data_IF_953574094914
#
_entry.id   IF_953574094914
#
_cell.length_a   1.000
_cell.length_b   1.000
_cell.length_c   1.000
_cell.angle_alpha   90.00
_cell.angle_beta   90.00
_cell.angle_gamma   90.00
#
_symmetry.space_group_name_H-M   'P 1'
#
loop_
_entity.id
_entity.type
_entity.pdbx_description
1 polymer ?
#
# COMPACT_ATOMS: atom_id res chain seq x y z
N UNK A 1 -15.54 8.50 21.58
CA UNK A 1 -14.97 7.06 21.44
C UNK A 1 -13.38 7.48 21.28
N UNK A 2 -12.34 6.66 21.44
CA UNK A 2 -10.96 5.99 20.40
C UNK A 2 -11.33 6.08 19.47
N UNK A 3 -10.83 6.70 18.02
CA UNK A 3 -11.15 6.16 16.88
C UNK A 3 -11.06 4.98 16.66
N UNK A 4 -11.51 4.17 15.80
CA UNK A 4 -11.62 2.92 15.52
C UNK A 4 -10.99 2.81 14.24
N UNK A 5 -9.87 3.07 13.67
CA UNK A 5 -9.55 3.34 12.25
C UNK A 5 -9.74 2.20 11.57
N UNK A 6 -9.04 1.43 12.16
CA UNK A 6 -9.57 -0.25 11.43
C UNK A 6 -10.55 -1.03 10.92
N UNK A 7 -11.83 -0.33 12.10
CA UNK A 7 -12.99 -1.03 11.63
C UNK A 7 -14.03 -0.16 11.11
N UNK A 8 -13.19 1.45 10.84
CA UNK A 8 -13.61 2.70 9.79
C UNK A 8 -13.61 2.07 8.17
N UNK A 9 -12.28 1.97 8.37
CA UNK A 9 -11.92 1.61 6.66
C UNK A 9 -11.99 0.20 6.38
N UNK A 10 -12.27 -0.72 7.07
CA UNK A 10 -12.99 -1.72 6.86
C UNK A 10 -15.04 -1.56 6.28
N UNK A 11 -15.15 -0.71 6.83
CA UNK A 11 -16.90 -0.67 6.72
C UNK A 11 -16.74 0.47 4.77
N UNK A 12 -15.68 1.25 4.74
CA UNK A 12 -15.78 1.56 3.61
C UNK A 12 -15.31 0.94 2.58
N UNK A 13 -14.42 0.09 2.64
CA UNK A 13 -14.13 -0.75 1.59
C UNK A 13 -15.06 -1.60 1.44
N UNK A 14 -15.84 -2.27 2.39
CA UNK A 14 -16.83 -3.23 2.00
C UNK A 14 -18.01 -2.36 1.36
N UNK A 15 -17.91 -1.05 1.17
CA UNK A 15 -18.77 -0.03 0.74
C UNK A 15 -18.59 -0.10 -0.88
N UNK A 16 -17.21 -0.10 -0.84
CA UNK A 16 -16.41 -0.09 -2.11
C UNK A 16 -16.58 -1.17 -3.22
N UNK A 17 -16.97 -2.36 -2.66
CA UNK A 17 -16.93 -4.13 -2.85
C UNK A 17 -18.23 -4.21 -2.57
N UNK A 18 -19.15 -4.28 -3.02
CA UNK A 18 -21.27 -4.35 -2.64
C UNK A 18 -21.08 -6.04 -3.12
N UNK A 19 -20.90 -6.71 -4.09
CA UNK A 19 -20.50 -7.71 -4.82
C UNK A 19 -19.51 -8.88 -3.74
N UNK A 20 -18.69 -8.08 -3.12
CA UNK A 20 -17.93 -9.37 -2.29
C UNK A 20 -17.69 -9.00 -1.00
N UNK A 21 -18.77 -9.96 0.25
CA UNK A 21 -18.46 -9.91 1.70
C UNK A 21 -17.07 -10.30 2.39
N UNK A 22 -16.41 -8.96 3.10
CA UNK A 22 -15.33 -9.05 3.44
C UNK A 22 -15.29 -9.70 5.02
N UNK A 23 -14.51 -10.29 5.57
CA UNK A 23 -14.05 -10.35 6.97
C UNK A 23 -12.81 -10.01 7.34
N UNK A 24 -12.89 -9.37 8.75
CA UNK A 24 -11.60 -9.57 9.43
C UNK A 24 -10.61 -10.54 9.92
N UNK A 25 -9.56 -10.77 10.30
CA UNK A 25 -8.60 -11.49 10.47
C UNK A 25 -7.52 -11.37 11.18
N UNK A 26 -6.54 -12.17 11.79
CA UNK A 26 -7.01 -13.75 12.04
C UNK A 26 -8.15 -13.14 13.33
N UNK A 27 -9.40 -13.82 13.60
CA UNK A 27 -10.22 -13.75 15.01
C UNK A 27 -10.76 -12.80 15.57
N UNK A 28 -10.72 -11.86 14.59
CA UNK A 28 -10.73 -10.32 14.95
C UNK A 28 -9.52 -9.33 15.60
N UNK A 29 -8.97 -10.23 15.45
CA UNK A 29 -7.40 -9.24 15.77
C UNK A 29 -6.87 -7.86 14.98
N UNK A 30 -7.98 -8.09 13.61
CA UNK A 30 -7.99 -6.50 13.10
C UNK A 30 -6.21 -6.20 12.01
N UNK A 31 -5.82 -7.38 11.80
CA UNK A 31 -4.34 -7.48 11.28
C UNK A 31 -4.78 -7.16 9.79
N UNK A 32 -5.84 -8.12 9.36
CA UNK A 32 -5.84 -7.66 7.40
C UNK A 32 -7.16 -7.80 7.48
N UNK A 33 -7.77 -7.98 6.20
CA UNK A 33 -9.21 -8.31 5.78
C UNK A 33 -9.23 -8.85 4.34
N UNK A 34 -10.29 -9.98 4.33
CA UNK A 34 -10.08 -10.93 3.43
C UNK A 34 -11.36 -10.97 2.74
N UNK A 35 -11.96 -11.42 1.68
CA UNK A 35 -12.77 -12.11 1.29
C UNK A 35 -13.29 -13.60 2.16
N UNK A 36 -14.86 -13.22 2.36
CA UNK A 36 -15.35 -14.07 3.22
C UNK A 36 -16.55 -15.46 2.11
N UNK A 37 -15.87 -16.81 2.92
CA UNK A 37 -16.37 -17.72 2.40
C UNK A 37 -15.61 -18.73 1.26
N UNK A 38 -14.51 -18.11 0.90
CA UNK A 38 -13.84 -17.81 -0.09
C UNK A 38 -11.95 -17.95 0.34
N UNK A 39 -11.45 -19.37 -0.42
CA UNK A 39 -10.13 -19.19 -0.93
C UNK A 39 -9.26 -19.34 -2.05
N UNK A 40 -7.99 -18.83 -1.71
CA UNK A 40 -7.53 -19.24 -3.28
C UNK A 40 -6.39 -20.69 -3.46
N UNK A 41 -6.13 -21.03 -4.36
CA UNK A 41 -5.38 -22.13 -4.69
C UNK A 41 -4.93 -21.88 -6.55
N UNK A 42 -3.94 -22.25 -6.53
CA UNK A 42 -3.08 -22.16 -8.14
C UNK A 42 -4.31 -23.42 -8.64
N UNK A 43 -4.10 -23.02 -10.03
CA UNK A 43 -5.20 -23.65 -11.15
C UNK A 43 -4.76 -25.29 -11.31
N UNK A 44 -5.46 -26.08 -12.11
CA UNK A 44 -5.49 -27.07 -12.26
C UNK A 44 -5.57 -28.20 -11.35
N UNK A 45 -4.58 -29.34 -10.97
CA UNK A 45 -4.69 -30.04 -10.06
C UNK A 45 -4.54 -29.37 -8.58
N UNK A 46 -4.01 -28.53 -8.68
CA UNK A 46 -4.21 -28.08 -7.00
C UNK A 46 -5.19 -27.51 -6.39
N UNK A 47 -5.98 -26.60 -7.12
CA UNK A 47 -7.58 -26.58 -6.93
C UNK A 47 -8.49 -27.87 -6.94
N UNK A 48 -8.39 -28.54 -7.51
CA UNK A 48 -8.88 -29.79 -7.83
C UNK A 48 -8.44 -30.85 -6.28
N UNK A 49 -7.66 -30.88 -5.82
CA UNK A 49 -6.94 -30.82 -4.17
C UNK A 49 -7.92 -30.00 -3.35
N UNK A 50 -7.62 -29.13 -3.86
CA UNK A 50 -8.39 -28.06 -2.70
C UNK A 50 -9.71 -28.52 -2.52
N UNK A 51 -10.60 -28.39 -3.71
CA UNK A 51 -12.24 -28.89 -3.78
C UNK A 51 -12.37 -29.78 -3.11
N UNK A 52 -11.38 -31.17 -3.65
CA UNK A 52 -11.93 -32.52 -2.69
C UNK A 52 -11.59 -32.36 -1.60
N UNK A 53 -10.98 -31.90 -1.08
CA UNK A 53 -10.08 -32.14 0.38
C UNK A 53 -11.42 -31.05 1.68
N UNK A 54 -12.00 -29.90 0.86
CA UNK A 54 -12.81 -29.34 1.71
C UNK A 54 -13.89 -29.89 2.18
N UNK A 55 -14.18 -30.36 0.00
CA UNK A 55 -15.43 -30.92 0.26
C UNK A 55 -15.20 -32.36 0.96
N UNK A 56 -14.75 -33.06 1.13
CA UNK A 56 -14.30 -34.47 2.05
C UNK A 56 -14.72 -33.85 3.51
N UNK A 57 -13.80 -33.12 3.66
CA UNK A 57 -14.41 -32.48 5.37
C UNK A 57 -15.59 -31.57 5.68
N UNK A 58 -16.23 -31.23 5.17
CA UNK A 58 -17.48 -30.76 5.35
C UNK A 58 -18.31 -30.87 6.34
N UNK A 59 -17.98 -31.92 7.03
CA UNK A 59 -18.88 -32.68 8.40
C UNK A 59 -18.38 -32.04 9.33
N UNK A 60 -16.99 -31.70 9.55
CA UNK A 60 -16.13 -31.38 10.87
C UNK A 60 -16.21 -29.92 11.07
N UNK A 61 -17.05 -28.98 10.24
CA UNK A 61 -17.47 -27.80 10.59
C UNK A 61 -18.86 -27.62 10.90
N UNK A 62 -19.60 -26.51 11.73
CA UNK A 62 -21.00 -26.39 11.66
C UNK A 62 -21.12 -25.17 10.72
N UNK A 63 -22.43 -25.16 9.98
CA UNK A 63 -22.67 -24.39 8.75
C UNK A 63 -21.91 -24.59 7.30
N UNK A 64 -20.75 -25.53 7.37
CA UNK A 64 -20.26 -26.14 6.24
C UNK A 64 -21.25 -26.93 5.41
N UNK A 65 -21.61 -27.12 3.97
CA UNK A 65 -22.38 -27.74 3.33
C UNK A 65 -21.42 -28.34 2.20
N UNK A 66 -21.59 -29.77 1.70
CA UNK A 66 -20.51 -29.65 0.15
C UNK A 66 -20.87 -29.18 -0.58
N UNK A 67 -22.34 -28.90 -0.99
CA UNK A 67 -22.59 -28.04 -2.10
C UNK A 67 -22.51 -26.79 -2.25
N UNK A 68 -21.51 -26.07 -1.52
CA UNK A 68 -20.95 -25.01 -1.03
C UNK A 68 -19.59 -24.85 -1.26
N UNK A 69 -19.33 -25.94 -1.90
CA UNK A 69 -17.72 -26.17 -2.22
C UNK A 69 -17.56 -25.91 -3.52
N UNK A 70 -17.67 -25.12 -4.37
CA UNK A 70 -17.16 -24.67 -5.90
C UNK A 70 -16.28 -23.80 -6.46
N UNK A 71 -15.58 -23.62 -7.58
CA UNK A 71 -15.12 -22.65 -7.70
C UNK A 71 -15.87 -21.90 -8.46
N UNK A 72 -15.67 -20.20 -8.05
CA UNK A 72 -16.40 -18.99 -8.50
C UNK A 72 -15.35 -18.52 -9.25
N UNK A 73 -14.71 -18.58 -9.97
CA UNK A 73 -13.78 -17.98 -11.25
C UNK A 73 -13.53 -19.06 -12.57
N UNK A 74 -13.66 -17.84 -13.28
CA UNK A 74 -13.61 -18.89 -14.62
C UNK A 74 -12.06 -19.66 -14.68
N UNK A 75 -12.07 -20.29 -15.81
CA UNK A 75 -10.59 -20.82 -15.93
C UNK A 75 -9.75 -19.59 -16.64
N UNK A 76 -8.36 -20.02 -16.36
CA UNK A 76 -7.26 -19.76 -15.83
C UNK A 76 -6.83 -17.96 -16.72
N UNK A 77 -6.30 -16.78 -15.82
CA UNK A 77 -5.58 -16.11 -16.07
C UNK A 77 -3.93 -15.63 -16.22
N UNK A 78 -3.29 -14.82 -16.19
CA UNK A 78 -1.54 -15.46 -16.53
C UNK A 78 -1.32 -14.89 -14.62
N UNK A 79 -2.30 -14.75 -14.02
CA UNK A 79 -1.60 -14.84 -12.50
C UNK A 79 -1.83 -16.68 -11.78
N UNK A 80 -2.66 -17.40 -12.86
CA UNK A 80 -3.07 -18.89 -12.25
C UNK A 80 -3.43 -19.24 -11.17
N UNK A 81 -4.74 -18.63 -10.69
CA UNK A 81 -4.87 -18.70 -9.28
C UNK A 81 -6.59 -18.57 -9.89
N UNK A 82 -7.41 -20.10 -8.82
CA UNK A 82 -8.85 -20.18 -9.04
C UNK A 82 -9.12 -19.69 -7.55
N UNK A 83 -10.40 -18.92 -7.83
CA UNK A 83 -11.28 -18.95 -6.28
C UNK A 83 -11.93 -19.68 -6.28
N UNK A 84 -12.48 -20.45 -4.63
CA UNK A 84 -12.86 -21.64 -4.35
C UNK A 84 -13.74 -20.85 -3.08
N UNK A 85 -14.88 -20.88 -3.88
CA UNK A 85 -16.25 -20.87 -2.53
C UNK A 85 -16.24 -21.98 -1.76
N UNK A 86 -16.00 -21.79 -0.10
CA UNK A 86 -15.78 -23.15 0.61
C UNK A 86 -16.62 -22.56 1.38
N UNK A 87 -17.85 -21.89 1.60
CA UNK A 87 -19.02 -21.50 2.62
C UNK A 87 -19.79 -20.54 1.96
N UNK A 88 -20.90 -20.23 2.72
CA UNK A 88 -21.41 -19.20 2.33
C UNK A 88 -21.36 -17.43 2.70
N UNK A 89 -20.99 -16.74 2.00
CA UNK A 89 -20.20 -15.79 2.39
C UNK A 89 -21.07 -14.71 2.95
N UNK A 90 -22.71 -15.24 3.47
CA UNK A 90 -23.61 -14.07 4.41
C UNK A 90 -23.46 -14.67 5.32
N UNK A 91 -22.95 -15.72 6.21
CA UNK A 91 -23.24 -16.95 7.06
C UNK A 91 -22.38 -15.96 8.09
N UNK A 92 -22.83 -15.81 9.44
CA UNK A 92 -21.92 -14.89 10.08
C UNK A 92 -21.97 -13.78 10.00
N UNK A 93 -21.71 -12.99 11.12
CA UNK A 93 -20.96 -11.26 11.03
C UNK A 93 -19.80 -11.25 10.26
N UNK A 94 -19.06 -10.01 10.80
CA UNK A 94 -17.88 -9.69 9.81
C UNK A 94 -16.58 -10.15 11.02
N UNK A 95 -17.09 -10.90 11.86
CA UNK A 95 -16.01 -11.65 12.95
C UNK A 95 -15.88 -13.14 12.33
N UNK A 96 -14.54 -12.99 11.96
CA UNK A 96 -13.97 -14.42 11.52
C UNK A 96 -14.87 -15.22 10.46
N UNK A 97 -14.37 -16.05 9.58
CA UNK A 97 -15.15 -16.96 8.94
C UNK A 97 -14.43 -18.65 9.14
N UNK A 98 -15.20 -18.99 9.92
CA UNK A 98 -15.15 -20.35 9.96
C UNK A 98 -15.13 -21.57 9.07
N UNK A 99 -15.23 -21.27 7.55
CA UNK A 99 -15.50 -22.03 6.52
C UNK A 99 -14.11 -21.86 6.13
N UNK A 100 -13.46 -20.86 5.62
CA UNK A 100 -12.17 -20.44 5.51
C UNK A 100 -11.40 -21.34 6.26
N UNK A 101 -11.40 -20.48 7.84
CA UNK A 101 -10.28 -21.15 8.85
C UNK A 101 -10.52 -23.01 9.27
N UNK A 102 -11.89 -23.50 8.75
CA UNK A 102 -11.58 -24.50 8.59
C UNK A 102 -10.73 -25.22 7.13
N UNK A 103 -11.23 -24.69 5.73
CA UNK A 103 -10.24 -24.87 4.53
C UNK A 103 -9.15 -25.28 4.51
N UNK A 104 -8.25 -23.73 5.47
CA UNK A 104 -7.02 -23.91 5.45
C UNK A 104 -6.41 -25.25 6.41
N UNK A 105 -7.38 -25.38 7.47
CA UNK A 105 -6.99 -26.04 8.35
C UNK A 105 -7.33 -27.61 7.55
N UNK A 106 -7.53 -27.98 6.65
CA UNK A 106 -7.83 -29.11 5.73
C UNK A 106 -6.79 -29.52 5.32
N UNK A 107 -5.99 -28.52 4.45
CA UNK A 107 -5.36 -28.49 3.90
C UNK A 107 -3.51 -28.71 4.37
N UNK A 108 -3.66 -28.62 5.65
CA UNK A 108 -2.59 -28.50 6.18
C UNK A 108 -1.57 -29.81 6.33
N UNK A 109 -1.93 -31.10 6.49
CA UNK A 109 -1.29 -32.20 5.66
C UNK A 109 -0.86 -32.23 4.67
N UNK A 110 -1.63 -31.92 3.81
CA UNK A 110 -0.89 -31.72 2.08
C UNK A 110 0.00 -30.33 1.88
N UNK A 111 0.10 -29.91 2.56
CA UNK A 111 0.77 -28.81 2.70
C UNK A 111 2.53 -28.71 3.31
N UNK A 112 2.42 -30.16 4.31
CA UNK A 112 3.38 -30.47 4.61
C UNK A 112 3.75 -31.60 4.12
N UNK A 113 3.12 -32.27 3.32
CA UNK A 113 3.46 -32.95 1.99
C UNK A 113 4.55 -32.91 0.72
N UNK A 114 3.59 -31.49 0.44
CA UNK A 114 4.24 -30.77 -0.83
C UNK A 114 5.33 -30.23 -0.73
N UNK A 115 5.55 -29.37 0.56
CA UNK A 115 6.60 -28.41 1.43
C UNK A 115 6.19 -27.15 0.65
N UNK A 116 5.12 -26.96 0.23
CA UNK A 116 4.58 -25.58 -0.18
C UNK A 116 3.06 -25.05 -0.21
N UNK A 117 2.92 -23.63 0.44
CA UNK A 117 1.24 -23.81 0.33
C UNK A 117 0.38 -24.08 -1.10
N UNK A 118 -0.70 -24.42 -0.47
CA UNK A 118 -1.56 -24.82 -1.66
C UNK A 118 -3.11 -24.22 -1.46
N UNK A 119 -2.96 -23.23 -0.52
CA UNK A 119 -4.37 -22.72 -0.19
C UNK A 119 -4.12 -21.40 0.74
N UNK A 120 -4.92 -20.13 0.03
CA UNK A 120 -4.84 -19.43 1.06
C UNK A 120 -6.32 -18.39 1.52
N UNK A 121 -6.24 -17.44 1.95
CA UNK A 121 -7.27 -16.76 1.69
C UNK A 121 -7.29 -15.23 0.60
N UNK A 122 -8.17 -15.19 0.45
CA UNK A 122 -8.04 -13.80 -0.88
C UNK A 122 -8.16 -12.72 0.04
N UNK A 123 -6.82 -11.87 0.08
CA UNK A 123 -6.85 -10.93 0.75
C UNK A 123 -7.13 -10.05 0.70
N UNK A 124 -7.47 -8.70 1.27
CA UNK A 124 -7.25 -7.48 0.39
C UNK A 124 -5.71 -7.06 0.37
N UNK A 125 -5.39 -6.21 -0.52
CA UNK A 125 -4.51 -5.61 -0.83
C UNK A 125 -4.73 -3.85 -0.73
N UNK A 126 -4.25 -3.31 0.15
CA UNK A 126 -4.67 -1.54 -0.04
C UNK A 126 -3.48 -0.63 0.09
N UNK A 127 -3.24 0.47 -0.22
CA UNK A 127 -2.94 1.50 0.33
C UNK A 127 -2.84 2.37 1.66
N UNK A 128 -3.88 1.36 2.44
CA UNK A 128 -4.52 2.32 3.80
C UNK A 128 -4.43 1.22 5.05
N UNK A 129 -3.61 0.35 5.17
CA UNK A 129 -3.13 -0.30 6.10
C UNK A 129 -3.15 -0.65 7.48
N UNK A 130 -4.03 -0.22 8.73
CA UNK A 130 -3.87 0.83 9.41
C UNK A 130 -5.10 1.95 8.82
N UNK A 131 -5.57 2.04 7.90
CA UNK A 131 -7.13 2.98 7.57
C UNK A 131 -6.48 3.94 7.65
N UNK A 132 -5.50 4.63 7.00
CA UNK A 132 -5.11 5.83 5.86
C UNK A 132 -3.71 5.52 5.92
N UNK A 133 -2.83 6.37 4.91
CA UNK A 133 -1.96 6.42 5.17
C UNK A 133 -1.24 7.28 6.51
N UNK A 134 -0.33 7.28 7.06
CA UNK A 134 0.24 8.20 8.63
C UNK A 134 -0.71 9.02 8.69
N UNK A 135 -1.22 9.69 7.94
CA UNK A 135 -2.42 10.34 8.29
C UNK A 135 -3.45 10.77 7.07
N UNK A 136 -4.27 11.57 7.22
CA UNK A 136 -5.40 12.19 6.16
C UNK A 136 -4.24 13.67 5.55
N UNK A 137 -4.52 13.81 4.10
CA UNK A 137 -3.53 14.75 3.16
C UNK A 137 -4.32 15.88 4.14
N UNK A 138 -3.51 16.83 3.87
CA UNK A 138 -3.43 18.39 5.00
C UNK A 138 -3.09 19.64 3.56
N UNK A 139 -3.71 20.72 3.59
CA UNK A 139 -3.49 21.37 2.19
C UNK A 139 -1.93 22.17 2.99
N UNK A 140 -1.31 22.38 1.38
CA UNK A 140 -0.30 23.20 1.92
C UNK A 140 0.26 24.26 0.83
N UNK A 141 0.56 25.47 1.07
CA UNK A 141 0.62 26.50 0.20
C UNK A 141 1.37 26.44 -1.14
N UNK A 142 0.91 26.66 -2.09
CA UNK A 142 2.21 26.51 -3.48
C UNK A 142 3.54 27.36 -3.14
N UNK A 143 3.29 28.71 -2.63
CA UNK A 143 4.46 28.91 -2.26
C UNK A 143 5.58 28.24 -1.43
N UNK A 144 5.47 26.97 -0.73
CA UNK A 144 6.04 26.30 0.14
C UNK A 144 7.30 25.88 -0.73
N UNK A 145 6.83 25.54 -2.06
CA UNK A 145 7.04 24.23 -2.72
C UNK A 145 6.70 22.77 -2.24
N UNK A 146 7.69 21.98 -3.14
CA UNK A 146 7.59 20.84 -2.76
C UNK A 146 8.39 20.29 -1.70
N UNK A 147 8.31 19.51 -1.12
CA UNK A 147 9.62 18.61 -0.17
C UNK A 147 9.29 17.16 -0.03
N UNK A 148 10.39 16.47 -0.75
CA UNK A 148 11.34 17.26 -1.40
C UNK A 148 11.20 18.18 -2.47
N UNK A 149 12.64 18.92 -2.53
CA UNK A 149 12.15 20.30 -3.61
C UNK A 149 12.87 19.33 -4.89
N UNK A 150 12.13 19.43 -5.94
CA UNK A 150 12.64 19.33 -7.00
C UNK A 150 14.19 19.65 -7.97
N UNK A 151 14.70 18.23 -7.95
CA UNK A 151 16.28 18.22 -8.46
C UNK A 151 16.43 19.20 -9.34
N UNK A 152 17.35 19.73 -10.12
CA UNK A 152 17.62 20.69 -10.88
C UNK A 152 18.14 19.74 -11.96
N UNK A 153 18.30 18.50 -11.90
CA UNK A 153 18.58 18.07 -13.25
C UNK A 153 17.04 18.06 -14.14
N UNK A 154 17.66 17.96 -15.64
CA UNK A 154 17.02 18.12 -16.76
C UNK A 154 16.24 16.50 -17.00
N UNK A 155 15.19 16.46 -17.52
CA UNK A 155 14.73 15.53 -18.38
C UNK A 155 15.46 15.32 -20.09
N UNK A 156 15.98 14.05 -20.21
CA UNK A 156 16.52 13.48 -21.39
C UNK A 156 15.98 12.52 -21.68
N UNK A 157 15.13 12.26 -22.99
CA UNK A 157 13.85 11.09 -23.15
C UNK A 157 14.85 9.73 -23.61
N UNK A 158 16.10 9.75 -24.07
CA UNK A 158 16.98 8.72 -24.40
C UNK A 158 17.72 8.02 -22.99
N UNK A 159 17.77 8.73 -21.72
CA UNK A 159 18.42 8.52 -20.85
C UNK A 159 17.25 8.16 -19.50
N UNK A 160 15.90 8.64 -19.59
CA UNK A 160 14.67 8.95 -19.16
C UNK A 160 15.00 7.45 -18.62
N UNK A 161 14.59 6.80 -17.00
CA UNK A 161 14.52 5.71 -16.16
C UNK A 161 13.32 5.98 -16.46
N UNK A 162 12.15 4.43 -16.65
CA UNK A 162 11.22 3.67 -17.05
C UNK A 162 10.43 3.62 -15.81
N UNK A 163 9.42 4.09 -15.16
CA UNK A 163 9.16 4.12 -13.70
C UNK A 163 7.54 3.45 -13.76
N UNK A 164 6.84 2.39 -13.56
CA UNK A 164 5.49 1.91 -13.15
C UNK A 164 5.32 2.52 -11.59
N UNK A 165 4.22 3.22 -11.87
CA UNK A 165 3.55 3.26 -10.64
C UNK A 165 2.12 2.52 -10.33
N UNK A 166 2.26 1.71 -9.23
CA UNK A 166 0.65 0.91 -9.49
C UNK A 166 -0.13 1.49 -8.15
N UNK A 167 -1.23 2.54 -8.01
CA UNK A 167 -1.97 2.81 -7.52
C UNK A 167 -2.99 2.92 -7.84
N UNK A 168 -3.64 4.11 -7.46
CA UNK A 168 -5.36 4.59 -7.47
C UNK A 168 -5.43 5.72 -8.64
N UNK A 169 -4.15 5.82 -9.71
CA UNK A 169 -4.54 6.78 -10.87
C UNK A 169 -3.98 8.23 -10.61
N UNK A 170 -4.55 9.08 -11.59
CA UNK A 170 -3.77 10.68 -11.46
C UNK A 170 -5.34 11.55 -11.31
N UNK A 171 -5.44 12.72 -10.41
CA UNK A 171 -6.44 13.78 -10.82
C UNK A 171 -6.25 14.24 -11.72
N UNK A 172 -7.74 14.76 -12.45
CA UNK A 172 -8.03 15.42 -13.70
C UNK A 172 -7.04 16.33 -13.97
N UNK A 173 -6.66 17.11 -13.10
CA UNK A 173 -5.68 18.71 -13.43
C UNK A 173 -4.23 18.52 -13.08
N UNK A 174 -3.83 16.84 -12.40
CA UNK A 174 -2.38 16.58 -12.96
C UNK A 174 -1.35 17.42 -13.63
N UNK A 175 -1.67 17.75 -15.04
CA UNK A 175 -0.99 17.93 -16.14
C UNK A 175 -0.65 19.34 -16.31
N UNK A 176 -1.38 20.00 -15.08
CA UNK A 176 -1.24 21.71 -14.79
C UNK A 176 0.17 21.85 -14.14
N UNK A 177 0.71 21.07 -13.32
CA UNK A 177 1.43 21.13 -12.70
C UNK A 177 3.29 20.30 -13.44
N UNK A 178 3.86 21.83 -13.87
CA UNK A 178 5.54 21.77 -14.46
C UNK A 178 5.82 20.10 -14.29
N UNK A 179 6.25 20.15 -12.21
CA UNK A 179 6.85 18.72 -11.79
C UNK A 179 6.35 17.41 -12.83
N UNK A 180 5.34 17.01 -13.32
CA UNK A 180 4.49 15.97 -13.81
C UNK A 180 4.46 16.07 -15.47
N UNK A 181 5.58 17.22 -15.93
CA UNK A 181 5.09 17.25 -17.34
C UNK A 181 5.84 16.17 -18.47
N UNK A 182 5.98 14.75 -17.03
CA UNK A 182 6.77 13.19 -17.95
C UNK A 182 6.01 12.56 -17.65
N UNK A 183 4.95 12.25 -16.57
CA UNK A 183 4.21 11.51 -15.76
C UNK A 183 2.53 11.88 -16.83
N UNK A 184 2.25 10.29 -17.07
CA UNK A 184 0.88 9.82 -18.27
C UNK A 184 0.70 8.56 -17.50
N UNK A 185 -0.36 8.54 -17.43
CA UNK A 185 -1.48 7.05 -16.97
C UNK A 185 -3.04 7.22 -16.51
N UNK A 186 -3.34 6.51 -16.63
CA UNK A 186 -4.80 6.30 -15.72
C UNK A 186 -5.27 7.50 -14.70
N UNK A 187 -6.76 7.72 -15.07
CA UNK A 187 -7.26 9.12 -14.22
C UNK A 187 -7.99 7.79 -13.18
N UNK A 188 -8.07 8.86 -12.15
CA UNK A 188 -8.68 8.23 -10.64
C UNK A 188 -9.81 7.90 -11.17
N UNK A 189 -10.63 8.95 -12.03
CA UNK A 189 -12.16 9.03 -12.39
C UNK A 189 -13.41 9.87 -11.89
N UNK A 190 -13.92 8.89 -11.08
CA UNK A 190 -15.04 10.21 -10.10
C UNK A 190 -13.82 10.70 -8.83
N UNK A 191 -13.74 11.83 -8.72
CA UNK A 191 -12.98 13.06 -7.93
C UNK A 191 -13.75 12.89 -6.89
N UNK A 192 -15.01 13.40 -6.97
CA UNK A 192 -15.93 14.17 -6.16
C UNK A 192 -17.05 13.52 -5.69
N UNK A 193 -17.47 13.71 -4.68
CA UNK A 193 -18.71 13.55 -4.35
C UNK A 193 -20.30 14.15 -5.03
N UNK A 194 -21.41 13.85 -4.67
CA UNK A 194 -22.32 14.62 -4.94
C UNK A 194 -22.32 16.02 -4.45
N UNK A 195 -21.77 16.37 -3.61
CA UNK A 195 -21.27 17.90 -2.40
C UNK A 195 -20.52 18.33 -3.43
N UNK A 196 -19.48 18.00 -4.16
CA UNK A 196 -18.33 18.79 -4.82
C UNK A 196 -16.64 18.03 -3.76
N UNK A 197 -16.88 17.39 -2.61
CA UNK A 197 -15.91 17.43 -1.67
C UNK A 197 -15.09 15.81 -1.95
N UNK A 198 -13.58 16.19 -2.27
CA UNK A 198 -12.71 14.85 -2.55
C UNK A 198 -13.00 13.99 -1.57
N UNK A 199 -13.26 12.89 -2.78
CA UNK A 199 -13.23 11.39 -2.12
C UNK A 199 -11.80 11.36 -1.46
N UNK A 200 -12.25 10.10 -0.44
CA UNK A 200 -11.59 9.54 0.60
C UNK A 200 -9.85 8.86 -0.98
N UNK A 201 -8.95 9.76 -0.57
CA UNK A 201 -7.74 8.77 -1.10
C UNK A 201 -7.62 9.61 -2.70
N UNK A 202 -8.28 10.03 -3.02
CA UNK A 202 -8.04 10.75 -4.14
C UNK A 202 -6.77 11.43 -4.54
N UNK A 203 -5.78 11.46 -5.26
CA UNK A 203 -4.56 11.90 -5.33
C UNK A 203 -3.68 11.57 -4.98
N UNK A 204 -3.79 10.24 -4.21
CA UNK A 204 -2.53 9.35 -3.65
C UNK A 204 -1.48 9.45 -4.96
N UNK A 205 -1.75 9.08 -6.17
CA UNK A 205 -0.92 8.49 -7.44
C UNK A 205 -0.35 9.86 -7.84
N UNK A 206 -1.05 11.02 -7.51
CA UNK A 206 -0.55 11.91 -7.95
C UNK A 206 0.72 12.50 -6.79
N UNK A 207 0.09 12.51 -5.61
CA UNK A 207 1.31 12.74 -4.73
C UNK A 207 2.81 12.00 -5.15
N UNK A 208 2.37 10.58 -5.29
CA UNK A 208 3.25 9.21 -5.10
C UNK A 208 3.96 10.03 -6.94
N UNK A 209 3.50 10.38 -7.73
CA UNK A 209 4.45 10.81 -8.61
C UNK A 209 4.93 12.05 -9.19
N UNK A 210 4.57 12.90 -8.03
CA UNK A 210 5.08 14.14 -7.55
C UNK A 210 5.89 13.61 -6.48
N UNK A 211 6.44 13.43 -5.77
CA UNK A 211 7.26 12.83 -5.27
C UNK A 211 8.50 12.19 -5.72
N UNK A 212 8.28 10.90 -7.03
CA UNK A 212 9.42 10.67 -7.41
C UNK A 212 9.79 11.43 -8.44
N UNK A 213 9.28 12.58 -9.48
CA UNK A 213 9.60 13.25 -10.27
C UNK A 213 10.46 14.55 -9.69
N UNK A 214 10.41 14.96 -8.12
CA UNK A 214 11.13 15.56 -7.39
C UNK A 214 12.45 15.22 -7.34
N UNK A 215 12.68 13.97 -6.83
CA UNK A 215 13.69 13.47 -6.85
C UNK A 215 14.66 12.82 -7.93
N UNK A 216 13.52 12.41 -8.71
CA UNK A 216 14.77 11.81 -10.27
C UNK A 216 13.52 12.75 -11.74
N UNK A 217 13.85 13.82 -11.21
CA UNK A 217 13.04 14.81 -12.79
C UNK A 217 13.44 13.71 -14.21
N UNK A 218 14.60 13.12 -14.68
CA UNK A 218 14.72 12.18 -15.51
C UNK A 218 14.13 11.06 -15.15
N UNK A 219 12.78 10.80 -15.48
CA UNK A 219 11.87 9.43 -15.52
C UNK A 219 10.59 9.67 -16.21
N UNK A 220 10.55 8.74 -16.88
CA UNK A 220 9.20 8.61 -17.57
C UNK A 220 8.13 8.07 -16.82
N UNK A 221 7.10 8.51 -16.16
CA UNK A 221 6.62 7.66 -15.35
C UNK A 221 5.15 7.34 -15.70
N UNK A 222 4.53 5.98 -15.53
CA UNK A 222 3.45 5.94 -16.00
C UNK A 222 2.50 5.19 -14.60
N UNK A 223 1.87 5.75 -14.52
CA UNK A 223 0.57 5.59 -13.21
C UNK A 223 -0.72 4.56 -13.81
N UNK A 224 -0.94 3.59 -13.21
CA UNK A 224 -1.46 2.91 -13.27
C UNK A 224 -2.93 2.89 -12.21
N UNK A 225 -4.31 2.84 -12.50
CA UNK A 225 -5.31 2.83 -11.57
C UNK A 225 -6.23 1.30 -11.20
N UNK A 226 -4.85 0.54 -10.58
CA UNK A 226 -5.11 -0.48 -10.49
C UNK A 226 -6.30 -0.87 -8.97
N UNK A 227 -6.40 0.42 -8.57
CA UNK A 227 -7.19 0.29 -7.09
C UNK A 227 -8.15 0.73 -7.02
N UNK A 228 -9.51 0.01 -6.31
CA UNK A 228 -11.00 0.68 -6.60
C UNK A 228 -11.03 2.74 -5.68
N UNK A 229 -11.61 3.09 -5.75
CA UNK A 229 -11.90 4.13 -4.90
C UNK A 229 -12.05 4.25 -3.23
N UNK A 230 -11.46 3.16 -2.87
CA UNK A 230 -11.43 2.90 -1.22
C UNK A 230 -9.90 2.51 -1.31
N UNK A 231 -9.04 2.63 -2.08
CA UNK A 231 -7.79 2.07 -2.47
C UNK A 231 -7.38 0.87 -1.89
N UNK A 232 -8.64 -0.15 -2.54
CA UNK A 232 -8.55 -1.48 -2.21
C UNK A 232 -8.50 -2.63 -3.42
N UNK A 233 -8.31 -3.60 -3.70
CA UNK A 233 -8.19 -5.14 -4.57
C UNK A 233 -8.07 -6.07 -3.57
N UNK A 234 -8.60 -6.78 -4.30
CA UNK A 234 -8.47 -8.26 -3.72
C UNK A 234 -7.20 -9.21 -4.64
N UNK A 235 -6.63 -9.96 -3.57
CA UNK A 235 -5.68 -10.47 -4.10
C UNK A 235 -5.32 -11.34 -4.78
N UNK A 236 -6.67 -12.00 -5.39
CA UNK A 236 -7.01 -12.93 -6.63
C UNK A 236 -6.79 -11.88 -8.05
N UNK A 237 -7.45 -10.79 -7.95
CA UNK A 237 -7.15 -9.78 -8.99
C UNK A 237 -5.96 -9.35 -9.58
N UNK A 238 -5.17 -8.73 -8.15
CA UNK A 238 -3.80 -8.21 -7.94
C UNK A 238 -3.03 -8.63 -9.50
N UNK A 239 -2.43 -9.89 -9.07
CA UNK A 239 -1.57 -10.51 -9.71
C UNK A 239 -2.05 -10.50 -11.18
N UNK A 240 -3.41 -10.04 -11.80
CA UNK A 240 -3.49 -10.38 -13.55
C UNK A 240 -3.41 -8.72 -13.25
N UNK A 241 -3.80 -7.77 -12.74
CA UNK A 241 -3.85 -6.33 -12.98
C UNK A 241 -2.18 -5.77 -13.09
N UNK A 242 -1.09 -6.64 -12.48
CA UNK A 242 0.50 -6.14 -12.46
C UNK A 242 0.89 -7.00 -13.67
N UNK A 243 0.40 -8.32 -14.04
CA UNK A 243 0.59 -8.39 -15.83
C UNK A 243 -0.12 -7.79 -16.38
N UNK A 244 -1.17 -7.10 -16.31
CA UNK A 244 -1.84 -6.22 -17.47
C UNK A 244 -1.03 -4.94 -17.47
N UNK A 245 -0.72 -4.46 -16.41
CA UNK A 245 0.47 -3.15 -16.36
C UNK A 245 1.80 -3.18 -17.21
N UNK A 246 2.63 -4.43 -17.24
CA UNK A 246 3.70 -4.77 -17.70
C UNK A 246 2.98 -5.37 -19.04
N UNK A 247 1.95 -5.85 -19.10
CA UNK A 247 1.93 -6.35 -20.86
C UNK A 247 1.60 -5.65 -21.63
N UNK A 248 1.05 -4.32 -21.38
CA UNK A 248 0.99 -3.12 -22.51
C UNK A 248 2.35 -2.55 -22.75
N UNK A 249 2.68 -2.16 -21.77
CA UNK A 249 4.01 -1.36 -22.27
C UNK A 249 5.38 -1.92 -21.85
N UNK A 250 5.88 -2.75 -21.70
CA UNK A 250 6.80 -3.30 -21.20
C UNK A 250 6.95 -3.82 -19.69
N UNK A 251 8.16 -4.47 -19.65
CA UNK A 251 8.57 -4.51 -18.18
C UNK A 251 9.22 -3.12 -17.67
N UNK A 252 9.19 -2.20 -17.09
CA UNK A 252 10.23 -0.89 -16.74
C UNK A 252 11.23 -1.42 -16.17
N UNK A 253 11.75 0.03 -15.41
CA UNK A 253 13.64 0.00 -14.58
C UNK A 253 12.74 -0.39 -13.25
N UNK A 254 12.02 0.15 -13.03
CA UNK A 254 11.25 -0.03 -11.41
C UNK A 254 9.39 0.57 -11.39
N UNK A 255 8.80 -0.39 -10.49
CA UNK A 255 8.00 -0.67 -9.97
C UNK A 255 7.62 0.32 -8.43
N UNK A 256 7.59 1.13 -8.62
CA UNK A 256 6.73 1.65 -7.19
C UNK A 256 5.42 1.22 -6.53
N UNK A 257 5.51 0.19 -5.54
CA UNK A 257 4.61 0.12 -5.54
C UNK A 257 3.82 1.07 -3.86
N UNK A 258 2.77 1.20 -3.75
CA UNK A 258 2.36 1.72 -2.24
C UNK A 258 1.09 0.65 -1.79
N UNK A 259 1.12 0.20 -2.18
CA UNK A 259 -0.22 -0.89 -1.34
C UNK A 259 0.19 -2.07 -0.46
N UNK A 260 0.00 -2.89 0.03
CA UNK A 260 0.65 -4.14 0.92
C UNK A 260 -1.22 -4.29 1.17
N UNK A 261 -0.58 -5.60 2.36
CA UNK A 261 -1.74 -6.45 3.48
C UNK A 261 -0.41 -7.12 4.56
N UNK A 262 -0.64 -7.51 5.49
CA UNK A 262 -0.99 -8.16 6.10
C UNK A 262 -1.40 -10.09 5.84
N UNK A 263 -0.48 -11.32 5.87
CA UNK A 263 -1.29 -12.59 5.83
C UNK A 263 -1.45 -13.21 6.85
N UNK A 264 -1.02 -12.65 8.19
CA UNK A 264 0.08 -13.81 9.18
C UNK A 264 0.29 -15.00 9.04
N UNK A 265 1.62 -14.75 7.75
CA UNK A 265 2.43 -15.92 7.40
C UNK A 265 3.55 -15.37 7.06
N UNK A 266 4.56 -16.11 6.95
CA UNK A 266 6.24 -15.84 6.69
C UNK A 266 6.54 -16.39 4.66
N UNK A 267 5.43 -16.78 4.09
CA UNK A 267 5.40 -17.20 3.04
C UNK A 267 4.34 -15.78 2.17
N UNK A 268 4.39 -15.14 1.16
CA UNK A 268 3.86 -14.28 0.28
C UNK A 268 2.30 -14.41 -0.07
N UNK A 269 1.82 -13.54 -0.67
CA UNK A 269 0.34 -13.50 -1.30
C UNK A 269 0.74 -14.38 -2.60
N UNK A 270 -0.43 -15.87 -2.21
CA UNK A 270 -0.52 -16.86 -3.70
C UNK A 270 -1.20 -16.08 -4.30
N UNK A 271 -1.80 -15.00 -4.98
CA UNK A 271 -2.35 -14.19 -5.97
C UNK A 271 -1.46 -13.68 -6.81
N UNK A 272 -0.39 -13.48 -5.95
CA UNK A 272 0.85 -12.02 -6.94
C UNK A 272 2.10 -13.27 -7.37
N UNK A 273 1.85 -14.67 -6.63
CA UNK A 273 2.96 -15.32 -6.72
C UNK A 273 3.81 -15.40 -8.12
N UNK A 274 2.73 -15.90 -9.01
CA UNK A 274 3.30 -15.84 -10.59
C UNK A 274 4.35 -14.64 -10.88
N UNK A 275 3.41 -13.70 -10.41
CA UNK A 275 3.67 -12.11 -11.18
C UNK A 275 5.33 -12.23 -10.33
N UNK A 276 5.57 -12.57 -8.90
CA UNK A 276 6.96 -12.55 -8.48
C UNK A 276 8.07 -13.53 -8.93
N UNK A 277 7.24 -14.67 -9.38
CA UNK A 277 8.00 -15.61 -9.85
C UNK A 277 8.97 -14.93 -11.53
N UNK A 278 8.12 -14.27 -12.25
CA UNK A 278 8.21 -13.66 -13.40
C UNK A 278 9.32 -12.56 -13.34
N UNK A 279 9.06 -11.47 -12.35
CA UNK A 279 9.69 -10.57 -11.63
C UNK A 279 11.42 -11.06 -11.75
N UNK A 280 11.36 -11.89 -11.09
CA UNK A 280 12.86 -12.68 -10.69
C UNK A 280 13.70 -12.76 -11.61
N UNK A 281 13.18 -13.40 -12.98
CA UNK A 281 14.01 -13.17 -14.65
C UNK A 281 13.80 -11.54 -15.38
N UNK A 282 13.27 -11.00 -15.02
CA UNK A 282 13.39 -9.21 -15.64
C UNK A 282 14.65 -8.65 -14.46
N UNK A 283 14.91 -7.39 -15.44
CA UNK A 283 15.74 -6.55 -14.54
C UNK A 283 14.84 -5.69 -13.95
N UNK A 284 13.45 -5.47 -13.88
CA UNK A 284 12.82 -4.15 -13.32
C UNK A 284 13.18 -4.64 -11.30
N UNK A 285 13.11 -3.51 -10.96
CA UNK A 285 12.84 -3.51 -9.64
C UNK A 285 11.74 -3.58 -8.89
N UNK A 286 11.35 -4.19 -8.21
CA UNK A 286 9.56 -4.20 -7.13
C UNK A 286 10.27 -2.95 -6.33
N UNK A 287 10.00 -1.55 -5.71
CA UNK A 287 10.39 -0.98 -4.85
C UNK A 287 8.87 -0.83 -3.84
N UNK A 288 8.46 -1.41 -2.88
CA UNK A 288 7.37 -1.26 -2.16
C UNK A 288 7.47 -0.99 -0.69
N UNK A 289 5.81 -0.32 -0.06
CA UNK A 289 6.21 0.21 1.18
C UNK A 289 5.86 -0.60 2.21
N UNK A 290 6.62 -0.56 3.29
CA UNK A 290 6.51 -1.58 4.47
C UNK A 290 5.46 -1.64 4.80
N UNK A 291 4.38 -0.52 4.88
CA UNK A 291 3.20 0.01 6.41
C UNK A 291 3.35 0.66 7.24
N UNK A 292 2.11 1.19 7.35
CA UNK A 292 1.52 1.99 8.26
C UNK A 292 1.20 1.33 9.88
N UNK A 293 1.30 0.42 10.53
CA UNK A 293 0.62 -0.79 11.21
C UNK A 293 1.68 -0.20 12.67
N UNK A 294 2.90 0.03 12.11
CA UNK A 294 4.11 -0.12 13.15
C UNK A 294 4.19 -1.16 13.79
N UNK A 295 4.92 -2.59 12.65
CA UNK A 295 4.52 -3.66 13.43
C UNK A 295 5.82 -3.94 12.58
N UNK A 296 6.29 -5.12 13.27
CA UNK A 296 7.31 -6.23 13.17
C UNK A 296 6.92 -7.68 11.72
N UNK A 297 5.69 -7.44 11.48
CA UNK A 297 4.83 -8.65 11.15
C UNK A 297 5.03 -8.14 9.54
N UNK A 298 5.38 -8.98 8.55
CA UNK A 298 5.57 -9.21 7.40
C UNK A 298 4.49 -8.42 6.58
N UNK A 299 5.08 -7.58 5.81
CA UNK A 299 3.43 -6.80 5.25
C UNK A 299 3.83 -6.76 3.29
N UNK A 300 3.08 -7.79 2.82
CA UNK A 300 3.35 -8.37 0.95
C UNK A 300 2.88 -7.33 0.25
N UNK A 301 3.51 -7.30 -0.99
CA UNK A 301 4.37 -7.81 -1.50
C UNK A 301 5.97 -7.28 -1.40
N UNK A 302 5.87 -6.31 0.18
CA UNK A 302 7.00 -5.68 0.31
C UNK A 302 7.97 -6.69 1.20
N UNK A 303 7.71 -7.46 1.59
CA UNK A 303 8.11 -8.93 2.88
C UNK A 303 8.79 -9.65 1.70
N UNK A 304 8.40 -9.87 0.36
CA UNK A 304 9.62 -10.51 -0.36
C UNK A 304 11.02 -10.38 -0.20
N UNK A 305 11.43 -8.77 0.25
CA UNK A 305 12.51 -8.46 -0.09
C UNK A 305 13.69 -9.36 0.79
N UNK A 306 12.95 -9.86 2.21
CA UNK A 306 13.87 -11.10 2.88
C UNK A 306 14.20 -12.59 2.29
N UNK A 307 13.49 -12.63 1.05
CA UNK A 307 13.28 -14.00 0.56
C UNK A 307 14.40 -13.87 -0.12
N UNK A 308 15.33 -15.54 0.11
CA UNK A 308 16.41 -15.43 -0.77
C UNK A 308 16.46 -15.37 -2.06
N UNK A 309 15.41 -15.50 -2.71
CA UNK A 309 14.93 -15.85 -4.86
C UNK A 309 14.49 -14.13 -4.67
N UNK A 310 14.09 -13.26 -3.98
CA UNK A 310 14.20 -12.17 -4.02
C UNK A 310 14.42 -10.57 -3.51
N UNK A 311 15.59 -11.00 -3.01
CA UNK A 311 16.54 -10.32 -2.24
C UNK A 311 17.32 -9.39 -3.27
N UNK A 312 17.38 -9.64 -4.49
CA UNK A 312 18.07 -8.48 -5.15
C UNK A 312 16.94 -7.64 -6.27
N UNK A 313 15.83 -8.43 -6.23
CA UNK A 313 14.68 -8.10 -7.22
C UNK A 313 13.49 -6.67 -6.33
N UNK A 314 13.46 -7.18 -5.35
CA UNK A 314 12.39 -6.39 -4.18
C UNK A 314 13.27 -5.45 -3.50
N UNK A 315 12.88 -4.15 -3.17
CA UNK A 315 13.56 -3.14 -2.14
C UNK A 315 12.09 -2.49 -1.54
N UNK A 316 12.23 -3.16 0.32
CA UNK A 316 11.28 -2.83 1.19
C UNK A 316 11.33 -1.92 1.79
N UNK A 317 10.59 -0.59 1.94
CA UNK A 317 10.63 0.57 2.59
C UNK A 317 10.14 1.31 3.36
N UNK A 318 10.77 1.39 4.46
CA UNK A 318 10.25 1.76 5.98
C UNK A 318 9.71 3.64 6.03
N UNK A 319 9.40 4.08 6.86
CA UNK A 319 9.19 5.74 6.80
C UNK A 319 10.19 6.09 7.87
N UNK A 320 10.70 7.06 7.58
CA UNK A 320 11.49 8.14 7.96
C UNK A 320 10.44 9.43 8.97
N UNK A 321 10.88 9.66 10.29
CA UNK A 321 9.95 11.02 10.89
C UNK A 321 10.78 12.31 10.34
N UNK A 322 10.10 13.48 10.66
CA UNK A 322 10.43 14.72 9.64
C UNK A 322 11.58 14.73 9.78
N UNK A 323 12.59 14.42 11.09
CA UNK A 323 13.52 14.71 11.45
C UNK A 323 15.05 14.14 10.90
N UNK A 324 14.21 12.48 10.09
CA UNK A 324 14.85 11.80 9.31
C UNK A 324 15.46 11.18 10.29
N UNK A 325 16.07 11.23 11.65
CA UNK A 325 16.73 10.60 12.45
C UNK A 325 15.93 9.20 13.37
N UNK A 326 14.76 9.15 13.27
CA UNK A 326 14.38 7.89 13.69
C UNK A 326 13.22 7.81 13.02
N UNK A 327 12.89 6.43 12.72
CA UNK A 327 11.55 5.93 12.28
C UNK A 327 10.03 6.98 12.59
N UNK A 328 9.11 6.77 11.75
CA UNK A 328 7.95 7.24 11.83
C UNK A 328 7.46 6.48 12.55
N UNK A 329 6.23 6.88 13.39
CA UNK A 329 5.56 6.51 14.40
C UNK A 329 4.48 5.32 13.90
N UNK A 330 4.25 5.33 12.72
CA UNK A 330 3.17 4.56 11.69
C UNK A 330 4.42 3.41 11.48
N UNK A 331 5.41 3.28 10.97
CA UNK A 331 6.41 3.11 10.10
C UNK A 331 6.40 1.35 10.65
N UNK A 332 5.99 0.62 9.79
CA UNK A 332 6.23 -1.04 9.84
C UNK A 332 8.12 -0.90 9.92
N UNK A 333 8.33 -2.21 10.48
CA UNK A 333 9.28 -2.66 11.00
C UNK A 333 10.15 -3.77 11.00
N UNK A 334 11.11 -3.96 11.14
CA UNK A 334 12.06 -5.85 11.34
C UNK A 334 12.84 -5.87 10.35
N UNK A 335 13.75 -7.31 10.20
CA UNK A 335 14.49 -7.54 9.04
C UNK A 335 14.03 -7.36 7.82
N UNK A 336 13.20 -7.68 7.42
CA UNK A 336 12.71 -7.99 6.35
C UNK A 336 12.43 -6.83 5.82
N UNK A 337 12.47 -5.08 6.63
CA UNK A 337 12.44 -4.01 5.78
C UNK A 337 13.83 -3.51 5.91
N UNK A 338 14.43 -3.20 4.18
CA UNK A 338 15.59 -3.10 3.73
C UNK A 338 16.15 -1.16 3.99
N UNK A 339 15.46 -0.50 3.99
CA UNK A 339 15.74 0.84 3.91
C UNK A 339 14.80 1.81 5.01
N UNK A 340 14.94 3.03 5.26
CA UNK A 340 13.81 4.02 5.65
C UNK A 340 14.12 5.13 4.92
N UNK A 341 13.05 6.12 4.04
CA UNK A 341 13.21 6.95 3.68
C UNK A 341 12.02 8.19 4.28
N UNK A 342 12.59 9.14 4.25
CA UNK A 342 11.42 10.34 4.62
C UNK A 342 10.01 10.05 3.97
N UNK A 343 9.09 10.02 5.34
CA UNK A 343 7.61 9.57 5.17
C UNK A 343 6.76 10.28 5.84
N UNK A 344 6.76 11.41 6.55
CA UNK A 344 6.26 12.25 7.69
C UNK A 344 5.96 13.78 7.19
N UNK A 345 4.98 14.15 6.54
CA UNK A 345 4.58 15.56 6.33
C UNK A 345 5.61 15.65 5.14
N UNK A 346 5.55 14.88 4.00
CA UNK A 346 6.11 15.42 2.22
C UNK A 346 5.63 16.21 2.15
N UNK A 347 5.79 17.15 0.99
CA UNK A 347 4.44 17.85 0.61
C UNK A 347 5.07 17.84 -0.69
N UNK A 348 3.55 17.13 -1.71
CA UNK A 348 3.71 17.14 -3.42
C UNK A 348 2.58 17.78 -3.51
N UNK A 349 2.27 17.70 -5.00
CA UNK A 349 0.93 17.91 -5.70
C UNK A 349 -0.16 16.85 -5.05
N UNK A 350 -1.28 17.32 -5.29
CA UNK A 350 -2.11 16.61 -4.69
C UNK A 350 -3.75 17.21 -5.81
N UNK A 351 -4.80 17.99 -5.57
CA UNK A 351 -5.37 18.66 -6.76
C UNK A 351 -5.58 19.97 -6.34
N UNK A 352 -6.70 20.55 -7.27
CA UNK A 352 -7.10 21.89 -6.93
C UNK A 352 -6.55 23.14 -8.24
N UNK A 353 -5.88 22.95 -8.59
CA UNK A 353 -4.95 24.03 -9.68
C UNK A 353 -5.53 24.43 -10.43
N UNK A 354 -7.06 23.94 -10.60
CA UNK A 354 -7.54 24.56 -11.81
C UNK A 354 -8.44 24.86 -10.88
N UNK A 355 -9.24 24.58 -10.25
CA UNK A 355 -10.44 25.22 -8.89
C UNK A 355 -10.26 24.47 -7.46
N UNK A 356 -10.28 25.45 -6.86
CA UNK A 356 -9.90 24.78 -5.29
C UNK A 356 -11.07 23.64 -4.93
N UNK A 357 -10.16 22.52 -4.64
CA UNK A 357 -11.64 21.63 -4.29
C UNK A 357 -11.84 21.12 -2.63
N UNK A 358 -13.41 21.22 -1.69
CA UNK A 358 -13.02 20.98 -0.88
C UNK A 358 -12.81 19.73 -0.66
N UNK A 359 -12.34 19.03 1.33
CA UNK A 359 -12.51 17.69 1.71
C UNK A 359 -12.81 17.59 3.12
N UNK A 360 -13.54 17.06 3.27
CA UNK A 360 -14.25 16.85 4.81
C UNK A 360 -13.43 15.51 5.10
N UNK A 361 -12.63 15.78 6.22
CA UNK A 361 -11.79 14.87 7.08
C UNK A 361 -12.80 13.72 7.14
N UNK A 362 -11.93 12.33 7.44
CA UNK A 362 -12.96 11.22 7.52
C UNK A 362 -11.83 10.70 9.01
N UNK A 363 -11.04 10.49 9.62
CA UNK A 363 -10.89 10.28 10.47
C UNK A 363 -10.67 11.34 11.66
N UNK A 364 -10.91 11.00 12.82
CA UNK A 364 -10.32 12.30 13.65
C UNK A 364 -9.20 11.47 14.12
N UNK A 365 -8.19 12.79 14.43
CA UNK A 365 -6.98 12.40 15.21
C UNK A 365 -7.13 12.02 16.56
N UNK A 366 -5.77 11.49 17.16
CA UNK A 366 -5.59 10.99 18.75
C UNK A 366 -5.26 12.08 19.56
N UNK A 367 -5.86 11.22 20.37
CA UNK A 367 -5.40 12.54 22.04
C UNK A 367 -3.82 12.24 22.29
N UNK A 368 -3.23 11.09 21.66
CA UNK A 368 -1.82 10.67 22.09
C UNK A 368 -1.71 9.53 21.04
N UNK A 369 -0.07 9.16 20.91
CA UNK A 369 -0.42 8.93 19.34
C UNK A 369 -0.34 6.96 19.77
N UNK A 370 -1.21 6.97 18.64
CA UNK A 370 -1.61 5.50 18.27
C UNK A 370 -0.82 4.47 18.61
N UNK A 371 0.90 4.15 18.66
CA UNK A 371 1.89 3.43 19.00
C UNK A 371 2.99 4.12 19.89
N UNK A 372 2.25 4.75 21.10
CA UNK A 372 3.25 5.06 22.00
C UNK A 372 4.33 5.72 21.87
N UNK A 373 4.35 6.53 20.87
CA UNK A 373 5.36 7.64 20.89
C UNK A 373 5.05 8.97 21.63
N UNK A 374 6.23 9.54 21.94
CA UNK A 374 5.92 11.01 22.58
C UNK A 374 6.51 12.18 22.11
N UNK A 375 5.91 12.29 21.01
CA UNK A 375 6.18 13.50 20.06
C UNK A 375 4.83 13.64 19.34
N UNK A 376 5.38 14.94 18.89
CA UNK A 376 3.95 15.54 18.35
C UNK A 376 3.80 14.78 16.89
N UNK A 377 3.32 13.92 16.72
CA UNK A 377 3.55 13.01 15.78
C UNK A 377 1.88 13.48 14.69
N UNK A 378 2.27 12.94 13.30
CA UNK A 378 0.77 12.66 12.30
C UNK A 378 -0.40 12.34 13.05
N UNK A 379 -0.24 11.24 13.96
CA UNK A 379 -1.62 10.80 14.66
C UNK A 379 -2.13 11.49 15.27
N UNK A 380 -1.79 13.10 15.94
CA UNK A 380 -2.09 13.81 16.75
C UNK A 380 -2.21 15.45 16.30
N UNK A 381 -1.56 15.43 15.07
CA UNK A 381 -1.45 16.94 14.26
C UNK A 381 -1.42 16.87 13.23
N UNK A 382 -1.64 17.81 11.80
CA UNK A 382 -2.80 18.74 12.68
C UNK A 382 -4.29 18.26 13.46
N UNK A 383 -4.76 18.61 14.57
CA UNK A 383 -6.22 18.20 15.45
C UNK A 383 -7.16 18.56 14.46
N UNK A 384 -8.10 17.21 13.93
CA UNK A 384 -8.83 17.35 13.09
C UNK A 384 -10.15 16.81 13.60
N UNK A 385 -11.63 16.86 13.20
CA UNK A 385 -12.43 15.80 13.54
C UNK A 385 -12.82 15.71 12.47
N UNK A 386 -13.09 13.98 11.93
CA UNK A 386 -13.55 13.09 10.79
C UNK A 386 -14.92 12.84 11.06
N UNK A 387 -15.43 12.41 9.80
CA UNK A 387 -16.62 12.57 9.43
C UNK A 387 -17.08 10.68 9.73
N UNK A 388 -16.43 9.87 9.59
CA UNK A 388 -16.27 8.47 9.79
C UNK A 388 -16.48 8.05 10.86
N UNK A 389 -15.06 9.01 12.02
CA UNK A 389 -14.83 8.73 13.34
C UNK A 389 -16.18 9.18 14.32
N UNK A 390 -16.62 10.24 13.84
CA UNK A 390 -18.09 10.90 14.12
C UNK A 390 -19.32 9.74 14.07
N UNK A 391 -19.28 9.14 12.89
CA UNK A 391 -20.31 8.36 12.56
C UNK A 391 -21.23 7.55 13.91
N UNK A 392 -22.22 7.57 14.08
CA UNK A 392 -22.77 7.00 15.16
C UNK A 392 -22.59 7.52 17.01
N UNK A 393 -22.15 9.00 17.20
CA UNK A 393 -21.61 9.37 18.13
C UNK A 393 -22.72 10.22 18.45
N UNK A 394 -23.75 10.31 19.63
CA UNK A 394 -24.61 11.24 19.95
C UNK A 394 -24.49 12.42 20.01
N UNK A 395 -22.94 12.79 20.00
CA UNK A 395 -22.86 14.59 19.61
C UNK A 395 -22.54 14.84 18.56
N UNK A 396 -23.48 15.95 18.26
CA UNK A 396 -23.53 16.43 16.44
C UNK A 396 -22.07 17.65 16.55
N UNK A 397 -20.76 16.68 16.72
CA UNK A 397 -19.72 17.40 16.07
C UNK A 397 -19.70 16.96 15.02
N UNK A 398 -19.68 18.47 14.58
CA UNK A 398 -19.28 18.90 12.42
C UNK A 398 -18.01 18.18 12.45
N UNK A 399 -17.53 16.88 11.39
CA UNK A 399 -16.19 16.92 10.63
C UNK A 399 -15.75 18.37 9.89
N UNK A 400 -14.16 18.42 10.68
CA UNK A 400 -13.72 19.56 10.09
C UNK A 400 -13.05 19.25 8.43
N UNK A 401 -13.58 20.71 7.53
CA UNK A 401 -13.58 20.78 6.28
C UNK A 401 -12.36 21.82 5.82
N UNK A 402 -11.31 21.12 5.02
CA UNK A 402 -10.35 22.02 4.05
C UNK A 402 -10.33 22.39 2.75
N UNK A 403 -9.63 22.97 2.16
CA UNK A 403 -9.47 23.39 0.50
C UNK A 403 -8.46 23.23 0.22
N UNK A 404 -8.07 22.26 -0.67
CA UNK A 404 -7.23 22.06 -1.58
C UNK A 404 -6.82 22.47 -2.81
N UNK A 405 -5.80 23.48 -2.96
CA UNK A 405 -5.37 24.47 -4.11
C UNK A 405 -4.07 24.46 -5.04
N UNK A 406 -3.83 22.73 -4.46
CA UNK A 406 -2.64 22.23 -5.68
C UNK A 406 -1.84 21.03 -4.80
N UNK A 407 -1.54 22.00 -3.53
CA UNK A 407 -0.72 21.28 -2.58
C UNK A 407 -1.01 20.45 -1.78
N UNK A 408 -0.12 19.54 -1.25
CA UNK A 408 -0.15 18.80 0.22
C UNK A 408 0.90 18.45 0.87
N UNK A 409 0.08 18.67 2.10
CA UNK A 409 1.23 17.41 3.13
C UNK A 409 0.77 16.73 3.41
N UNK A 410 1.27 15.06 3.67
CA UNK A 410 1.13 13.55 3.53
C UNK A 410 2.26 12.68 4.40
N UNK A 411 1.99 11.86 5.00
CA UNK A 411 2.36 10.93 5.52
C UNK A 411 2.27 9.31 5.29
N UNK A 412 3.30 8.50 5.19
CA UNK A 412 2.64 7.76 5.22
C UNK A 412 4.27 6.44 4.53
N UNK A 413 4.65 5.41 4.66
CA UNK A 413 5.41 4.53 3.92
C UNK A 413 5.00 4.46 2.42
N UNK A 414 3.93 4.81 2.33
CA UNK A 414 3.22 4.96 0.51
C UNK A 414 4.10 6.30 -0.07
N UNK A 415 4.66 6.77 0.84
CA UNK A 415 5.27 8.11 0.25
C UNK A 415 6.74 8.00 0.47
N UNK A 416 7.45 7.35 1.35
CA UNK A 416 8.84 7.02 1.31
C UNK A 416 8.95 6.33 0.64
N UNK A 417 8.37 4.56 -0.17
CA UNK A 417 8.47 3.71 -1.64
C UNK A 417 8.83 4.51 -2.66
N UNK A 418 8.24 5.87 -3.11
CA UNK A 418 8.50 6.50 -4.36
C UNK A 418 9.48 7.13 -4.36
N UNK A 419 9.94 7.69 -2.72
CA UNK A 419 11.48 8.57 -2.57
C UNK A 419 12.45 7.88 -2.75
N UNK A 420 12.43 6.16 -2.38
CA UNK A 420 13.37 5.35 -2.86
C UNK A 420 13.41 5.01 -3.93
N UNK A 421 12.44 4.76 -4.71
CA UNK A 421 12.20 4.44 -6.13
C UNK A 421 13.14 5.53 -7.09
N UNK A 422 12.70 6.92 -6.50
CA UNK A 422 13.69 8.00 -7.07
C UNK A 422 14.60 7.97 -7.05
N UNK A 423 15.19 7.92 -5.73
CA UNK A 423 16.88 7.69 -5.55
C UNK A 423 17.38 6.46 -6.31
N UNK A 424 16.82 5.74 -6.50
CA UNK A 424 16.75 4.80 -7.18
C UNK A 424 17.40 5.09 -8.76
N UNK A 425 16.43 5.43 -9.87
CA UNK A 425 16.46 6.30 -10.41
C UNK A 425 17.58 7.28 -10.75
N UNK A 426 17.06 8.20 -9.87
CA UNK A 426 18.39 9.21 -9.72
C UNK A 426 20.27 8.49 -9.98
N UNK A 427 20.13 7.64 -9.11
CA UNK A 427 21.00 6.91 -9.26
C UNK A 427 21.64 6.22 -10.28
N UNK A 428 20.68 6.04 -10.96
CA UNK A 428 20.55 5.17 -12.43
C UNK A 428 21.34 5.96 -13.89
N UNK A 429 20.55 7.34 -13.51
CA UNK A 429 20.49 8.43 -14.40
C UNK A 429 22.28 8.90 -14.12
N UNK A 430 22.31 9.45 -13.30
CA UNK A 430 24.24 9.65 -12.30
C UNK A 430 25.02 9.02 -13.13
N UNK A 431 25.07 7.76 -13.05
CA UNK A 431 25.65 6.60 -13.25
C UNK A 431 25.66 6.21 -14.23
N UNK A 432 24.78 6.11 -15.37
CA UNK A 432 24.54 5.80 -16.12
C UNK A 432 24.16 4.42 -16.74
N UNK A 433 23.77 3.70 -15.74
CA UNK A 433 23.36 2.70 -15.08
C UNK A 433 21.87 2.05 -15.97
N UNK A 434 21.86 1.02 -16.87
CA UNK A 434 20.43 0.63 -17.47
C UNK A 434 19.87 -0.91 -16.59
N UNK A 435 20.80 -1.11 -15.15
CA UNK A 435 19.84 -2.25 -14.57
C UNK A 435 19.55 -1.77 -13.24
N UNK A 436 18.65 -1.40 -12.83
CA UNK A 436 17.95 -0.79 -11.55
C UNK A 436 18.15 -2.07 -10.53
N UNK A 437 18.06 -3.27 -10.83
CA UNK A 437 19.09 -3.95 -9.48
C UNK A 437 20.42 -3.48 -9.03
N UNK A 438 21.09 -3.83 -10.14
CA UNK A 438 22.57 -3.21 -9.92
C UNK A 438 22.44 -1.84 -9.31
N UNK A 439 22.00 -0.53 -10.00
CA UNK A 439 21.86 0.51 -9.09
C UNK A 439 21.55 0.69 -7.63
N UNK A 440 20.58 -0.10 -7.58
CA UNK A 440 19.92 -0.42 -6.54
C UNK A 440 21.02 -0.58 -5.25
N UNK A 441 21.51 -1.69 -5.62
CA UNK A 441 23.11 -2.73 -4.88
C UNK A 441 23.87 -1.75 -4.63
N UNK A 442 24.52 -0.62 -5.75
CA UNK A 442 25.61 0.33 -5.68
C UNK A 442 24.82 1.56 -4.61
N UNK A 443 23.87 1.72 -5.30
CA UNK A 443 23.24 3.02 -4.05
C UNK A 443 23.49 2.42 -2.69
N UNK A 444 22.84 1.19 -2.26
CA UNK A 444 23.28 0.68 -0.76
C UNK A 444 24.18 0.73 -0.43
N UNK A 445 25.32 0.20 -1.29
CA UNK A 445 26.39 -0.05 -1.39
C UNK A 445 27.49 1.21 -0.65
N UNK A 446 26.66 2.52 -1.01
CA UNK A 446 27.78 3.46 -1.22
C UNK A 446 26.87 4.61 -0.02
N UNK A 447 25.69 3.93 0.38
CA UNK A 447 25.18 4.87 1.34
C UNK A 447 25.65 4.70 2.93
N UNK A 448 25.95 5.69 3.51
CA UNK A 448 26.50 6.32 4.93
C UNK A 448 25.43 6.53 5.77
N UNK A 449 24.39 6.60 4.76
CA UNK A 449 23.08 7.29 5.76
C UNK A 449 22.73 6.33 6.52
N UNK A 450 22.57 6.74 7.94
CA UNK A 450 21.63 5.42 9.12
C UNK A 450 20.47 6.39 10.46
N UNK A 451 19.51 5.56 10.03
CA UNK A 451 18.79 6.06 11.58
C UNK A 451 18.15 4.92 12.58
N UNK A 452 17.66 5.57 13.25
CA UNK A 452 17.40 4.38 14.73
C UNK A 452 15.68 4.30 14.57
N UNK A 453 15.22 2.82 14.21
CA UNK A 453 14.08 2.50 14.21
C UNK A 453 13.73 1.60 15.42
N UNK A 454 12.63 1.67 16.27
CA UNK A 454 12.62 0.45 17.50
C UNK A 454 14.06 -0.08 17.97
N UNK A 455 15.40 1.09 17.66
CA UNK A 455 16.48 0.42 18.43
C UNK A 455 17.67 0.06 17.32
N UNK A 456 16.88 -0.09 16.27
CA UNK A 456 18.06 -0.93 15.40
C UNK A 456 18.58 0.29 14.39
N UNK A 457 19.65 0.16 14.00
CA UNK A 457 20.14 1.11 13.10
C UNK A 457 20.19 0.79 12.07
N UNK A 458 19.84 1.49 11.22
CA UNK A 458 19.00 0.79 9.57
C UNK A 458 19.32 1.39 8.41
N UNK A 459 19.68 1.62 7.28
CA UNK A 459 19.93 2.26 6.36
C UNK A 459 19.29 3.42 5.73
N UNK A 460 19.19 5.01 6.14
CA UNK A 460 18.54 6.10 5.57
C UNK A 460 18.74 6.11 4.36
N UNK A 461 17.73 6.10 3.24
CA UNK A 461 17.66 7.15 2.03
C UNK A 461 17.04 8.46 2.13
N UNK A 462 18.04 9.40 2.01
CA UNK A 462 17.73 10.82 2.00
C UNK A 462 17.74 11.54 0.74
N UNK A 463 16.59 12.13 -0.14
CA UNK A 463 17.45 12.33 -1.10
C UNK A 463 18.10 13.79 -1.35
N UNK A 464 18.54 14.99 -2.01
CA UNK A 464 19.45 15.75 -1.66
C UNK A 464 17.94 17.33 -1.57
N UNK A 465 17.55 16.96 -2.00
CA UNK A 465 16.30 18.15 -2.20
C UNK A 465 15.09 18.10 -0.76
N UNK A 466 15.47 17.01 -0.03
CA UNK A 466 14.63 16.43 1.05
C UNK A 466 14.95 17.58 1.96
N UNK A 467 14.17 18.62 3.02
CA UNK A 467 15.03 18.90 4.12
C UNK A 467 13.86 18.65 5.15
N UNK A 468 14.57 18.34 6.17
CA UNK A 468 14.27 18.09 7.19
C UNK A 468 13.67 19.17 8.25
N UNK A 469 12.17 18.64 8.90
CA UNK A 469 11.33 19.43 10.29
C UNK A 469 11.54 19.08 11.38
N UNK A 470 11.07 19.78 12.58
CA UNK A 470 11.10 20.13 13.54
C UNK A 470 10.37 18.92 13.77
N UNK A 471 11.06 18.30 15.09
CA UNK A 471 9.94 17.55 16.41
C UNK A 471 9.70 18.17 17.39
N UNK A 472 8.75 18.09 17.90
CA UNK A 472 8.19 18.95 19.05
C UNK A 472 8.62 17.74 19.86
N UNK A 473 8.99 17.57 20.90
CA UNK A 473 8.85 16.38 22.33
C UNK A 473 7.36 16.66 22.89
N UNK A 474 6.74 15.67 23.46
CA UNK A 474 5.50 15.98 23.87
C UNK A 474 5.78 15.90 25.89
N UNK A 475 5.50 16.46 26.69
CA UNK A 475 5.70 16.31 27.99
C UNK A 475 5.04 14.78 28.20
N UNK A 476 5.77 13.92 28.98
CA UNK A 476 4.61 13.01 29.52
C UNK A 476 3.60 13.21 30.57
N UNK A 477 2.54 12.89 30.02
CA UNK A 477 1.37 13.39 30.95
C UNK A 477 1.64 12.56 32.41
N UNK A 478 1.40 14.10 33.32
CA UNK A 478 1.73 13.82 34.76
C UNK A 478 0.90 12.96 35.54
#
# INVERSE_FOLDING_TARGET
MAPQRFHEQFDQIQRSMPDVSLALGPDDAAEFIYEKGVVLARDGEEARLVEDTVRGHFTEATGLTADHVRRVSPETNRSGITRIQVGDPGHGDRRGDRAVAHALRAMREHEGRAQHRLVSRNHVVSIAVNSCPGDEPVPAPLTQGTNPAAAQAGHDADTAVGVLVVDNGLTHDHGMVPLLAHVEGDLHGTETDDQGNLLQYVGHGTFIAGLLAAVAPNTNVTVRNTLNDAGAILESEFGQRLFDAVDEHGWPDVISLSAGTSNGRADGLLGVESFMQELRTQRTLLVAAAGNNASATPFWPAAYASLPDYSDAVLSVGALRSDGEYGACFSNHGSWVNVYAPGERLTSALTGFDAPVPYVYQHSTYDACRFGFTYACTCQYPRHTGALSEAGTPTSVKADQVMFEGYAHWSGTSFSAPVAAGMVAAYMTANKMSDARAARKQLLAHNTGFAEVRGAHVPALRPAGWRPGPVVQLAPRA
#
